data_IF_170150671546
#
_entry.id   IF_170150671546
#
_cell.length_a   1.000
_cell.length_b   1.000
_cell.length_c   1.000
_cell.angle_alpha   90.00
_cell.angle_beta   90.00
_cell.angle_gamma   90.00
#
_symmetry.space_group_name_H-M   'P 1'
#
loop_
_entity.id
_entity.type
_entity.pdbx_description
1 polymer ?
#
# COMPACT_ATOMS: atom_id res chain seq x y z
N UNK A 1 -10.91 -4.42 10.16
CA UNK A 1 -10.30 -4.37 8.66
C UNK A 1 -10.97 -5.18 7.65
N UNK A 2 -11.30 -4.56 6.40
CA UNK A 2 -11.68 -5.43 5.52
C UNK A 2 -11.10 -6.48 4.98
N UNK A 3 -11.20 -7.61 4.61
CA UNK A 3 -10.16 -8.59 3.77
C UNK A 3 -9.87 -7.80 2.70
N UNK A 4 -10.07 -7.19 1.75
CA UNK A 4 -9.76 -6.81 0.80
C UNK A 4 -8.62 -5.62 1.07
N UNK A 5 -8.51 -4.88 1.97
CA UNK A 5 -7.60 -3.76 2.16
C UNK A 5 -6.14 -4.37 2.26
N UNK A 6 -6.15 -5.53 3.61
CA UNK A 6 -5.03 -6.46 3.79
C UNK A 6 -4.16 -6.70 2.92
N UNK A 7 -5.46 -7.05 1.85
CA UNK A 7 -4.73 -8.31 0.74
C UNK A 7 -3.84 -7.13 -0.43
N UNK A 8 -4.15 -6.01 -0.11
CA UNK A 8 -3.64 -4.45 -1.22
C UNK A 8 -2.05 -4.34 -0.13
N UNK A 9 -2.40 -3.96 1.25
CA UNK A 9 -1.22 -2.85 1.76
C UNK A 9 0.08 -5.16 1.53
N UNK A 10 -0.57 -5.92 1.92
CA UNK A 10 0.82 -7.32 1.40
C UNK A 10 0.91 -7.19 0.82
N UNK A 11 0.10 -6.86 -0.60
CA UNK A 11 1.13 -6.90 -2.05
C UNK A 11 1.61 -6.06 -2.25
N UNK A 12 1.76 -4.70 -1.77
CA UNK A 12 2.53 -3.37 -2.47
C UNK A 12 3.40 -3.68 -1.15
N UNK A 13 3.76 -4.05 0.02
CA UNK A 13 4.83 -4.49 1.08
C UNK A 13 5.76 -5.74 -0.12
N UNK A 14 5.03 -6.04 -0.37
CA UNK A 14 6.05 -7.90 -1.17
C UNK A 14 6.88 -6.90 -2.28
N UNK A 15 6.36 -5.73 -2.87
CA UNK A 15 6.95 -4.95 -4.13
C UNK A 15 8.02 -4.86 -3.54
N UNK A 16 9.48 -5.66 -4.34
CA UNK A 16 10.71 -4.94 -4.40
C UNK A 16 10.87 -4.09 -5.60
N UNK A 17 11.58 -3.01 -5.28
CA UNK A 17 11.75 -1.81 -5.86
C UNK A 17 10.39 -1.05 -6.29
N UNK A 18 10.43 -0.56 -7.90
CA UNK A 18 9.37 1.03 -8.02
C UNK A 18 8.36 -0.21 -8.36
N UNK A 19 6.95 0.38 -8.32
CA UNK A 19 5.89 -0.30 -8.64
C UNK A 19 4.98 1.13 -8.96
N UNK A 20 4.11 0.78 -10.29
CA UNK A 20 2.96 1.46 -10.40
C UNK A 20 1.27 0.93 -9.93
N UNK A 21 0.74 2.14 -9.52
CA UNK A 21 -0.89 1.50 -9.45
C UNK A 21 -1.62 0.27 -10.01
N UNK A 22 -1.30 0.30 -11.34
CA UNK A 22 -1.63 -0.76 -12.42
C UNK A 22 -1.15 -2.02 -12.19
N UNK A 23 0.49 -2.21 -11.47
CA UNK A 23 0.92 -3.59 -11.04
C UNK A 23 0.48 -4.13 -10.04
N UNK A 24 0.15 -3.01 -9.14
CA UNK A 24 -0.71 -3.60 -7.74
C UNK A 24 -2.01 -4.12 -8.04
N UNK A 25 -2.71 -3.57 -8.98
CA UNK A 25 -4.06 -4.05 -9.24
C UNK A 25 -3.73 -5.06 -10.26
N UNK A 26 -3.19 -5.44 -11.07
CA UNK A 26 -2.82 -6.97 -11.55
C UNK A 26 -2.63 -7.95 -10.23
N UNK A 27 -1.75 -7.49 -9.56
CA UNK A 27 -1.23 -8.69 -8.64
C UNK A 27 -2.56 -8.77 -7.31
N UNK A 28 -3.33 -7.87 -7.20
CA UNK A 28 -4.51 -8.09 -6.46
C UNK A 28 -5.97 -9.16 -6.95
N UNK A 29 -6.00 -9.05 -8.60
CA UNK A 29 -7.13 -9.50 -9.63
C UNK A 29 -6.73 -10.89 -9.98
N UNK A 30 -5.42 -10.97 -9.52
CA UNK A 30 -4.98 -12.39 -10.25
C UNK A 30 -4.73 -13.42 -8.88
N UNK A 31 -5.76 -14.12 -9.17
CA UNK A 31 -6.28 -15.61 -8.30
C UNK A 31 -4.91 -16.47 -7.55
N UNK A 32 -4.32 -16.04 -6.85
CA UNK A 32 -2.77 -16.38 -5.96
C UNK A 32 -2.95 -17.90 -5.70
N UNK A 33 -3.60 -18.80 -6.87
CA UNK A 33 -3.57 -19.95 -6.73
C UNK A 33 -2.91 -20.94 -7.65
N UNK A 34 -1.40 -21.19 -6.73
CA UNK A 34 -0.75 -22.53 -7.37
C UNK A 34 -1.79 -23.85 -7.53
N UNK A 35 -2.48 -23.62 -7.56
CA UNK A 35 -3.77 -24.72 -7.82
C UNK A 35 -3.94 -25.38 -9.19
N UNK A 36 -3.72 -26.35 -10.02
CA UNK A 36 -3.48 -27.32 -11.45
C UNK A 36 -4.81 -26.95 -11.89
N UNK A 37 -4.14 -26.23 -12.98
CA UNK A 37 -5.41 -26.62 -14.64
C UNK A 37 -6.97 -26.41 -14.05
N UNK A 38 -7.42 -25.12 -13.69
CA UNK A 38 -8.37 -25.19 -14.48
C UNK A 38 -8.68 -24.10 -15.70
N UNK A 39 -9.07 -25.08 -17.02
CA UNK A 39 -8.82 -23.70 -17.96
C UNK A 39 -10.83 -23.07 -18.04
N UNK A 40 -10.70 -21.70 -16.57
CA UNK A 40 -11.62 -21.01 -17.21
C UNK A 40 -11.21 -19.48 -16.50
N UNK A 41 -10.58 -19.20 -17.71
CA UNK A 41 -10.23 -17.46 -17.37
C UNK A 41 -11.61 -16.91 -17.20
N UNK A 42 -12.32 -16.89 -15.90
CA UNK A 42 -13.46 -15.84 -15.24
C UNK A 42 -12.16 -14.29 -15.04
N UNK A 43 -12.31 -13.76 -16.56
CA UNK A 43 -11.74 -12.34 -16.51
C UNK A 43 -12.86 -11.88 -15.70
N UNK A 44 -12.11 -10.55 -14.54
CA UNK A 44 -12.69 -10.23 -13.58
C UNK A 44 -13.60 -9.02 -14.37
N UNK A 45 -14.76 -8.85 -14.06
CA UNK A 45 -16.03 -7.96 -14.30
C UNK A 45 -15.03 -6.23 -14.32
N UNK A 46 -15.43 -5.70 -15.60
CA UNK A 46 -15.24 -4.39 -15.26
C UNK A 46 -15.11 -3.44 -13.85
N UNK A 47 -16.63 -3.52 -13.76
CA UNK A 47 -16.79 -2.69 -12.45
C UNK A 47 -16.24 -3.55 -11.31
N UNK A 48 -15.72 -4.38 -11.35
CA UNK A 48 -14.87 -4.98 -10.26
C UNK A 48 -13.01 -4.53 -10.35
N UNK A 49 -12.85 -4.57 -11.96
CA UNK A 49 -11.41 -4.16 -11.62
C UNK A 49 -11.59 -2.54 -11.60
N UNK A 50 -12.64 -1.76 -12.31
CA UNK A 50 -12.36 -0.12 -11.53
C UNK A 50 -12.82 -0.18 -9.99
N UNK A 51 -13.43 -1.09 -9.42
CA UNK A 51 -13.64 -0.94 -7.93
C UNK A 51 -12.19 -0.96 -7.33
N UNK A 52 -11.43 -2.22 -7.77
CA UNK A 52 -10.45 -2.01 -7.35
C UNK A 52 -9.44 -1.30 -7.46
N UNK A 53 -9.40 -0.76 -8.37
CA UNK A 53 -8.20 0.47 -9.00
C UNK A 53 -8.62 1.19 -8.05
N UNK A 54 -9.50 1.89 -7.69
CA UNK A 54 -10.29 2.55 -7.17
C UNK A 54 -9.47 2.61 -5.56
N UNK A 55 -9.83 1.05 -4.99
CA UNK A 55 -8.82 0.92 -3.56
C UNK A 55 -7.58 1.24 -3.61
N UNK A 56 -7.03 0.69 -4.59
CA UNK A 56 -5.44 0.54 -4.87
C UNK A 56 -5.07 1.94 -4.59
N UNK A 57 -5.19 2.87 -5.79
CA UNK A 57 -5.55 4.49 -5.61
C UNK A 57 -5.46 5.18 -4.83
N UNK A 58 -6.82 4.60 -3.94
CA UNK A 58 -6.72 5.54 -2.23
C UNK A 58 -5.64 5.13 -1.32
N UNK A 59 -5.21 3.53 -1.47
CA UNK A 59 -4.08 2.81 -0.55
C UNK A 59 -2.99 3.21 -0.59
N UNK A 60 -2.30 3.73 -2.15
CA UNK A 60 -1.32 4.24 -2.78
C UNK A 60 -1.08 5.63 -1.91
N UNK A 61 -2.46 5.71 -2.41
CA UNK A 61 -2.16 7.79 -1.84
C UNK A 61 -2.04 7.97 -0.68
N UNK A 62 -2.88 7.32 -0.23
CA UNK A 62 -3.20 7.44 1.59
C UNK A 62 -1.31 6.83 2.22
N UNK A 63 -0.73 5.86 1.72
CA UNK A 63 0.63 5.41 2.01
C UNK A 63 1.43 6.06 2.07
N UNK A 64 1.42 6.94 0.27
CA UNK A 64 2.38 8.42 -0.18
C UNK A 64 2.14 9.45 0.90
N UNK A 65 1.34 10.23 1.22
CA UNK A 65 0.58 11.03 2.23
C UNK A 65 1.54 10.75 3.61
N UNK A 66 1.37 9.54 4.20
CA UNK A 66 1.93 9.54 5.57
C UNK A 66 3.61 8.97 5.33
N UNK A 67 4.05 9.06 4.66
CA UNK A 67 5.72 9.06 4.16
C UNK A 67 6.00 7.27 3.85
N UNK A 68 5.01 6.18 3.93
CA UNK A 68 5.21 4.92 3.76
C UNK A 68 5.91 4.17 2.27
N UNK A 69 5.54 5.40 1.17
CA UNK A 69 6.01 5.24 0.03
C UNK A 69 6.95 6.37 -0.76
N UNK A 70 7.82 6.13 -1.42
CA UNK A 70 8.71 7.18 -1.96
C UNK A 70 8.05 7.50 -3.75
N UNK A 71 8.31 8.50 -4.09
CA UNK A 71 7.38 8.77 -5.52
C UNK A 71 8.62 8.92 -6.61
N UNK A 72 9.16 8.19 -7.25
CA UNK A 72 10.44 8.62 -8.35
C UNK A 72 9.79 8.64 -9.91
N UNK A 73 9.86 9.88 -10.46
CA UNK A 73 9.37 9.84 -12.06
C UNK A 73 8.16 8.70 -12.75
N UNK A 74 6.43 8.91 -11.43
CA UNK A 74 5.67 8.32 -11.51
C UNK A 74 5.24 7.14 -10.90
N UNK A 75 6.25 6.75 -10.36
CA UNK A 75 6.16 5.29 -10.23
C UNK A 75 6.54 5.45 -8.21
N UNK A 76 5.67 4.39 -7.71
CA UNK A 76 6.10 4.23 -6.08
C UNK A 76 7.09 3.11 -5.67
N UNK A 77 7.68 3.42 -4.62
CA UNK A 77 8.70 2.28 -4.13
C UNK A 77 8.60 2.73 -2.50
N UNK A 78 8.20 1.13 -1.87
CA UNK A 78 7.90 1.43 -0.10
C UNK A 78 9.38 1.50 0.64
N UNK A 79 9.07 2.59 1.14
CA UNK A 79 10.39 3.36 2.16
C UNK A 79 10.92 2.15 3.09
N UNK A 80 12.23 2.21 2.77
CA UNK A 80 13.15 0.87 3.89
C UNK A 80 14.69 1.29 3.72
N UNK A 81 14.59 1.40 5.24
CA UNK A 81 13.87 1.40 6.55
C UNK A 81 12.91 2.34 6.39
N UNK A 82 11.90 1.70 7.57
CA UNK A 82 10.25 2.72 8.01
C UNK A 82 11.41 3.61 9.13
N UNK A 83 11.93 4.42 8.89
CA UNK A 83 12.11 5.96 9.98
C UNK A 83 10.72 6.45 10.29
N UNK A 84 10.58 6.63 11.34
CA UNK A 84 9.50 7.97 11.54
C UNK A 84 10.36 8.28 12.61
N UNK A 85 10.59 9.72 11.88
CA UNK A 85 11.53 10.49 13.04
C UNK A 85 10.30 12.05 13.66
N UNK A 86 10.17 12.23 14.80
CA UNK A 86 9.03 12.78 15.33
C UNK A 86 9.76 12.71 17.00
N UNK A 87 8.99 13.76 17.36
CA UNK A 87 8.99 13.75 19.25
C UNK A 87 8.40 12.52 19.84
N UNK A 88 9.05 11.98 20.42
CA UNK A 88 8.46 11.26 21.47
C UNK A 88 8.02 11.61 22.51
N UNK A 89 7.31 12.12 22.97
CA UNK A 89 6.69 12.26 24.65
C UNK A 89 6.22 11.43 25.89
N UNK A 90 7.03 10.88 26.77
CA UNK A 90 6.65 10.06 27.33
C UNK A 90 5.97 10.50 28.66
N UNK A 91 4.85 10.57 28.99
CA UNK A 91 4.03 10.48 30.85
C UNK A 91 5.02 9.75 31.89
N UNK A 92 4.69 10.12 32.74
CA UNK A 92 5.15 9.44 33.92
C UNK A 92 4.26 8.40 34.30
N UNK A 93 3.36 7.82 33.39
CA UNK A 93 2.66 6.51 33.59
C UNK A 93 3.34 5.34 32.23
N UNK A 94 4.06 5.85 31.62
CA UNK A 94 5.10 4.74 30.83
C UNK A 94 3.65 5.03 29.82
N UNK A 95 2.85 5.68 29.59
CA UNK A 95 1.94 6.26 27.86
C UNK A 95 3.06 7.23 26.84
N UNK A 96 3.30 6.76 25.68
CA UNK A 96 3.90 7.73 24.82
C UNK A 96 3.11 8.21 23.63
N UNK A 97 2.65 9.02 23.81
CA UNK A 97 2.21 9.75 21.99
C UNK A 97 3.24 10.32 21.15
N UNK A 98 3.49 9.87 19.92
CA UNK A 98 4.02 9.81 19.21
C UNK A 98 3.46 11.37 18.17
N UNK A 99 4.52 12.48 18.07
CA UNK A 99 3.93 13.77 17.41
C UNK A 99 4.62 13.11 16.04
N UNK A 100 4.68 13.27 14.61
CA UNK A 100 5.26 12.88 13.22
C UNK A 100 5.00 14.50 13.25
N UNK A 101 6.17 15.25 12.91
CA UNK A 101 6.26 16.36 12.51
C UNK A 101 5.36 16.22 11.06
N UNK A 102 4.66 17.20 10.67
CA UNK A 102 4.63 18.08 9.35
C UNK A 102 5.67 18.60 8.58
N UNK A 103 6.27 18.13 7.83
CA UNK A 103 7.33 18.54 7.03
C UNK A 103 6.97 19.48 6.19
N UNK A 104 6.58 20.90 6.61
CA UNK A 104 6.66 22.11 6.11
C UNK A 104 7.67 22.57 5.42
N UNK A 105 7.84 22.42 3.98
CA UNK A 105 9.05 23.08 3.50
C UNK A 105 9.00 24.34 3.38
N UNK A 106 10.69 24.15 3.71
CA UNK A 106 11.30 25.80 3.27
C UNK A 106 13.08 24.81 3.33
#
# INVERSE_FOLDING_TARGET
MSKSTSRIIETIEKQKGFFTVNDIVSAVLLPTSKTKKSKKTNKASQRQAQQTTSRVQDAVTTLYQYGFLTKQKGKFKVAHPFICTGTFIHNKKGGGVVYLQDDIEV
#
